data_IF_585357120414
#
_entry.id   IF_585357120414
#
_cell.length_a   1.000
_cell.length_b   1.000
_cell.length_c   1.000
_cell.angle_alpha   90.00
_cell.angle_beta   90.00
_cell.angle_gamma   90.00
#
_symmetry.space_group_name_H-M   'P 1'
#
loop_
_entity.id
_entity.type
_entity.pdbx_description
1 polymer ?
#
# COMPACT_ATOMS: atom_id res chain seq x y z
N UNK A 1 13.45 -31.51 8.10
CA UNK A 1 12.37 -30.62 7.00
C UNK A 1 11.23 -30.47 7.64
N UNK A 2 11.56 -28.81 8.02
CA UNK A 2 10.18 -28.25 8.88
C UNK A 2 8.76 -28.11 7.31
N UNK A 3 7.86 -28.94 7.75
CA UNK A 3 6.61 -28.53 7.23
C UNK A 3 6.92 -27.12 6.99
N UNK A 4 6.80 -26.45 5.73
CA UNK A 4 6.54 -25.11 5.17
C UNK A 4 5.28 -24.30 5.54
N UNK A 5 4.58 -24.65 6.16
CA UNK A 5 3.20 -24.31 6.62
C UNK A 5 3.16 -22.89 7.44
N UNK A 6 4.12 -22.05 6.96
CA UNK A 6 4.46 -20.69 7.85
C UNK A 6 2.79 -19.89 7.33
N UNK A 7 2.35 -20.46 8.60
CA UNK A 7 0.59 -19.50 8.70
C UNK A 7 0.92 -18.13 8.66
N UNK A 8 0.94 -17.53 7.24
CA UNK A 8 0.79 -16.00 8.08
C UNK A 8 -0.51 -15.32 8.59
N UNK A 9 -0.52 -14.46 9.83
CA UNK A 9 -1.42 -14.44 10.02
C UNK A 9 -2.70 -13.96 9.55
N UNK A 10 -2.41 -12.83 8.53
CA UNK A 10 -3.24 -12.23 7.50
C UNK A 10 -3.36 -12.61 6.28
N UNK A 11 -3.03 -14.64 5.41
CA UNK A 11 -3.04 -14.66 4.55
C UNK A 11 -4.32 -14.86 4.23
N UNK A 12 -4.47 -14.69 2.60
CA UNK A 12 -5.71 -14.66 2.04
C UNK A 12 -6.86 -13.08 2.41
N UNK A 13 -6.00 -12.51 3.21
CA UNK A 13 -6.73 -11.15 3.35
C UNK A 13 -6.02 -10.04 2.49
N UNK A 14 -7.13 -9.02 1.70
CA UNK A 14 -6.73 -8.00 1.28
C UNK A 14 -7.03 -6.73 1.96
N UNK A 15 -6.32 -5.94 1.39
CA UNK A 15 -6.48 -4.36 2.64
C UNK A 15 -6.12 -3.72 1.10
N UNK A 16 -7.16 -2.54 1.14
CA UNK A 16 -6.95 -1.10 0.44
C UNK A 16 -6.70 -0.36 1.47
N UNK A 17 -5.32 0.34 1.09
CA UNK A 17 -4.93 1.39 2.12
C UNK A 17 -4.95 2.92 1.31
N UNK A 18 -5.74 3.35 1.66
CA UNK A 18 -6.35 4.82 1.06
C UNK A 18 -6.09 5.97 1.45
N UNK A 19 -4.59 6.02 2.51
CA UNK A 19 -4.02 6.94 3.17
C UNK A 19 -2.79 7.15 2.92
N UNK A 20 -2.46 8.52 3.23
CA UNK A 20 -1.34 9.11 3.21
C UNK A 20 -0.30 9.69 4.33
N UNK A 21 0.80 9.75 4.01
CA UNK A 21 1.73 10.26 4.98
C UNK A 21 2.06 8.78 6.26
N UNK A 22 2.14 9.29 7.44
CA UNK A 22 2.93 8.00 7.52
C UNK A 22 2.05 7.03 8.77
N UNK A 23 0.84 7.22 9.41
CA UNK A 23 -0.33 6.57 10.06
C UNK A 23 -0.35 5.65 9.12
N UNK A 24 -1.39 5.47 8.02
CA UNK A 24 -1.78 5.09 7.58
C UNK A 24 -0.80 3.70 6.82
N UNK A 25 0.31 4.39 6.56
CA UNK A 25 1.27 3.51 5.66
C UNK A 25 1.99 2.41 6.56
N UNK A 26 2.57 3.16 7.59
CA UNK A 26 2.54 2.53 8.97
C UNK A 26 1.86 1.38 9.09
N UNK A 27 0.74 1.25 9.51
CA UNK A 27 -0.52 0.35 9.45
C UNK A 27 -0.50 -0.55 8.54
N UNK A 28 -0.63 -0.10 7.41
CA UNK A 28 -0.90 -0.77 6.03
C UNK A 28 0.53 -2.18 5.63
N UNK A 29 1.41 -1.24 6.39
CA UNK A 29 2.75 -2.18 6.54
C UNK A 29 2.84 -3.23 7.43
N UNK A 30 2.03 -3.11 8.36
CA UNK A 30 2.27 -3.98 9.72
C UNK A 30 1.19 -5.17 9.41
N UNK A 31 0.39 -4.71 8.39
CA UNK A 31 -0.90 -6.22 7.81
C UNK A 31 0.07 -6.51 6.95
N UNK A 32 0.47 -6.22 5.76
CA UNK A 32 1.28 -6.28 4.48
C UNK A 32 2.81 -8.09 5.49
N UNK A 33 2.66 -6.92 6.56
CA UNK A 33 4.69 -7.82 7.24
C UNK A 33 3.65 -9.40 7.79
N UNK A 34 2.40 -9.11 8.38
CA UNK A 34 1.74 -10.36 8.98
C UNK A 34 0.74 -11.33 7.53
N UNK A 35 1.32 -10.75 6.39
CA UNK A 35 0.65 -11.96 5.05
C UNK A 35 -0.04 -11.22 4.26
N UNK A 36 -1.18 -9.92 4.67
CA UNK A 36 -2.04 -9.01 3.58
C UNK A 36 -1.41 -8.82 2.81
N UNK A 37 -2.43 -9.25 1.69
CA UNK A 37 -2.36 -8.48 0.31
C UNK A 37 -2.70 -7.13 0.42
N UNK A 38 -1.71 -6.34 0.77
CA UNK A 38 -2.23 -4.29 0.84
C UNK A 38 -1.49 -4.04 -0.47
N UNK A 39 -2.82 -3.27 -0.79
CA UNK A 39 -3.00 -2.76 -2.31
C UNK A 39 -3.00 -1.11 -1.44
N UNK A 40 -1.93 0.32 -2.10
CA UNK A 40 -2.23 1.12 -2.04
C UNK A 40 -2.30 1.95 -2.76
N UNK A 41 -3.45 3.01 -2.57
CA UNK A 41 -4.18 3.50 -3.84
C UNK A 41 -3.68 5.59 -3.48
N UNK A 42 -2.92 5.55 -4.91
CA UNK A 42 -2.04 6.53 -5.22
C UNK A 42 -2.74 7.35 -5.79
N UNK A 43 -2.33 9.00 -5.36
CA UNK A 43 -3.19 10.23 -6.58
C UNK A 43 -1.90 10.26 -7.91
N UNK A 44 -2.90 10.17 -9.00
CA UNK A 44 -2.02 10.99 -10.02
C UNK A 44 -0.95 11.80 -9.37
N UNK A 45 -0.39 11.52 -10.77
CA UNK A 45 1.45 12.31 -10.99
C UNK A 45 1.93 12.63 -9.61
N UNK A 46 1.58 12.70 -8.47
CA UNK A 46 2.30 13.25 -6.96
C UNK A 46 2.44 12.06 -6.15
N UNK A 47 1.62 10.48 -6.59
CA UNK A 47 1.57 9.25 -5.20
C UNK A 47 1.42 9.89 -4.18
N UNK A 48 1.45 9.12 -3.10
CA UNK A 48 1.83 9.47 -1.81
C UNK A 48 3.24 10.52 -1.54
N UNK A 49 3.12 11.73 -0.41
CA UNK A 49 3.47 13.02 -0.09
C UNK A 49 5.51 12.15 0.15
N UNK A 50 5.19 11.08 0.85
CA UNK A 50 6.17 10.32 1.59
C UNK A 50 7.45 9.85 0.30
N UNK A 51 6.81 9.70 -1.01
CA UNK A 51 7.82 9.05 -2.13
C UNK A 51 8.71 10.31 -1.98
N UNK A 52 8.86 11.66 -1.81
CA UNK A 52 9.89 12.92 -1.85
C UNK A 52 10.21 13.07 -1.02
N UNK A 53 9.59 12.72 1.19
CA UNK A 53 9.97 13.20 1.97
C UNK A 53 11.58 13.42 2.09
N UNK A 54 12.13 13.90 2.27
CA UNK A 54 13.35 14.35 2.68
C UNK A 54 14.37 13.71 1.39
N UNK A 55 14.09 13.47 0.09
CA UNK A 55 14.52 13.04 -0.72
C UNK A 55 15.97 13.62 -1.20
N UNK A 56 17.02 13.11 -0.33
CA UNK A 56 18.32 13.67 -1.01
C UNK A 56 19.18 13.38 -2.25
N UNK A 57 18.77 12.09 -2.82
CA UNK A 57 19.11 11.10 -3.59
C UNK A 57 18.21 9.98 -4.35
N UNK A 58 18.09 9.84 -4.95
CA UNK A 58 17.53 8.66 -5.96
C UNK A 58 16.19 8.32 -6.65
N UNK A 59 15.24 7.76 -6.95
CA UNK A 59 14.19 8.10 -7.34
C UNK A 59 13.05 8.18 -6.00
N UNK A 60 13.00 7.70 -5.06
CA UNK A 60 12.17 7.96 -3.76
C UNK A 60 12.77 8.00 -2.39
N UNK A 61 12.06 8.21 -1.31
CA UNK A 61 12.35 8.18 -0.20
C UNK A 61 12.36 7.33 0.23
N UNK A 62 13.52 7.46 1.49
CA UNK A 62 13.57 6.25 2.57
C UNK A 62 12.76 6.33 3.76
N UNK A 63 11.83 6.63 3.85
CA UNK A 63 10.56 7.06 4.88
C UNK A 63 9.48 6.08 3.75
N UNK A 64 9.27 6.54 2.94
CA UNK A 64 8.71 5.68 1.85
C UNK A 64 8.97 3.77 1.82
N UNK A 65 10.26 4.01 1.56
CA UNK A 65 10.57 2.26 0.82
C UNK A 65 10.61 2.04 2.25
N UNK A 66 10.72 2.85 3.78
CA UNK A 66 10.54 1.49 5.35
C UNK A 66 9.42 1.34 5.12
N UNK A 67 8.20 2.42 5.18
CA UNK A 67 6.68 2.09 5.79
C UNK A 67 6.34 1.83 4.14
N UNK A 68 6.41 1.82 3.36
CA UNK A 68 5.62 0.85 2.08
C UNK A 68 6.22 -0.46 1.28
N UNK A 69 7.43 -0.97 2.12
CA UNK A 69 7.81 -2.32 1.86
C UNK A 69 6.49 -3.39 2.07
N UNK A 70 6.49 -4.51 0.95
CA UNK A 70 5.37 -5.34 0.80
C UNK A 70 4.06 -5.20 0.55
N UNK A 71 3.72 -3.88 0.12
CA UNK A 71 2.46 -3.57 -0.70
C UNK A 71 3.07 -3.60 -2.32
N UNK A 72 1.23 -3.94 -2.44
CA UNK A 72 1.34 -3.14 -3.97
C UNK A 72 1.00 -1.88 -4.02
N UNK A 73 0.92 -1.30 -5.54
CA UNK A 73 0.73 0.73 -5.32
C UNK A 73 -0.04 0.59 -7.02
N UNK A 74 -1.34 1.30 -6.38
CA UNK A 74 -2.00 1.76 -8.13
C UNK A 74 -1.90 3.08 -8.09
N UNK A 75 -2.33 3.64 -9.10
CA UNK A 75 -2.77 4.96 -9.23
C UNK A 75 -4.18 5.04 -9.27
N UNK A 76 -5.20 5.79 -9.10
CA UNK A 76 -6.26 5.96 -8.64
C UNK A 76 -6.89 7.53 -8.69
N UNK A 77 -7.06 8.42 -9.86
CA UNK A 77 -8.09 9.42 -9.02
C UNK A 77 -9.50 9.46 -8.91
N UNK A 78 -9.64 9.17 -7.19
CA UNK A 78 -10.83 9.04 -6.33
C UNK A 78 -11.56 9.85 -6.78
N UNK A 79 -11.19 11.64 -7.72
CA UNK A 79 -12.00 12.73 -7.61
C UNK A 79 -13.15 12.05 -8.68
N UNK A 80 -13.06 11.18 -9.61
CA UNK A 80 -13.58 10.45 -10.91
C UNK A 80 -14.36 9.66 -10.83
N UNK A 81 -15.49 9.36 -11.19
CA UNK A 81 -15.98 8.33 -11.34
C UNK A 81 -15.93 7.14 -11.35
N UNK A 82 -15.15 7.13 -12.46
CA UNK A 82 -14.27 5.88 -12.83
C UNK A 82 -13.24 5.47 -11.84
N UNK A 83 -12.60 6.12 -10.79
CA UNK A 83 -11.80 6.35 -9.95
C UNK A 83 -12.41 5.64 -8.48
N UNK A 84 -13.81 5.84 -8.77
CA UNK A 84 -14.08 5.43 -7.18
C UNK A 84 -14.71 3.93 -7.65
N UNK A 85 -15.22 3.88 -8.52
CA UNK A 85 -15.96 2.78 -9.19
C UNK A 85 -14.80 1.43 -9.44
N UNK A 86 -13.96 1.68 -9.94
CA UNK A 86 -12.54 0.98 -9.51
C UNK A 86 -12.00 0.37 -8.25
N UNK A 87 -11.65 1.37 -7.06
CA UNK A 87 -11.64 1.14 -5.57
C UNK A 87 -12.47 0.87 -5.07
N UNK A 88 -13.87 0.10 -5.22
CA UNK A 88 -15.05 0.30 -5.17
C UNK A 88 -15.04 -1.93 -5.45
N UNK A 89 -14.80 -1.91 -6.98
CA UNK A 89 -14.63 -3.20 -7.74
C UNK A 89 -13.55 -4.00 -6.81
N UNK A 90 -12.11 -3.17 -6.49
CA UNK A 90 -11.36 -3.63 -5.69
C UNK A 90 -11.69 -4.38 -4.02
N UNK A 91 -12.50 -3.30 -3.56
CA UNK A 91 -12.78 -4.00 -2.01
C UNK A 91 -14.20 -4.91 -2.01
N UNK A 92 -14.53 -5.28 -3.16
CA UNK A 92 -15.59 -6.25 -3.12
C UNK A 92 -15.60 -7.62 -3.45
N UNK A 93 -13.56 -7.63 -3.39
CA UNK A 93 -13.35 -8.84 -3.58
C UNK A 93 -12.14 -9.49 -2.00
#
# INVERSE_FOLDING_TARGET
MFSDNTIRPLDGVRVLELGNYIAAPTAGRMLADFGAEVIKVERPKTGDELRNWRLYSGDTSMLYRTINRNKKSIVLDLRTEEGRQLVLDLAAK
#
